data_IF_963190970103
#
_entry.id   IF_963190970103
#
_cell.length_a   1.000
_cell.length_b   1.000
_cell.length_c   1.000
_cell.angle_alpha   90.00
_cell.angle_beta   90.00
_cell.angle_gamma   90.00
#
_symmetry.space_group_name_H-M   'P 1'
#
loop_
_entity.id
_entity.type
_entity.pdbx_description
1 polymer ?
#
# COMPACT_ATOMS: atom_id res chain seq x y z
N UNK A 1 31.03 -29.74 -34.57
CA UNK A 1 29.92 -29.71 -34.09
C UNK A 1 29.89 -27.89 -33.45
N UNK A 2 28.93 -27.69 -33.72
CA UNK A 2 27.84 -25.86 -33.40
C UNK A 2 27.80 -26.29 -31.87
N UNK A 3 28.38 -25.10 -31.42
CA UNK A 3 28.44 -24.30 -30.14
C UNK A 3 26.86 -23.98 -30.03
N UNK A 4 26.23 -24.34 -29.16
CA UNK A 4 24.63 -23.34 -28.85
C UNK A 4 24.98 -22.45 -28.23
N UNK A 5 24.03 -21.75 -28.28
CA UNK A 5 24.15 -20.00 -27.85
C UNK A 5 24.18 -19.95 -26.54
N UNK A 6 24.88 -19.14 -26.26
CA UNK A 6 25.34 -19.11 -24.58
C UNK A 6 23.84 -18.52 -24.09
N UNK A 7 23.20 -19.17 -22.96
CA UNK A 7 22.61 -17.88 -22.37
C UNK A 7 22.98 -17.43 -21.66
N UNK A 8 22.35 -16.23 -21.67
CA UNK A 8 23.10 -15.04 -21.53
C UNK A 8 21.96 -14.93 -19.81
N UNK A 9 21.91 -15.43 -19.16
CA UNK A 9 21.59 -15.63 -17.73
C UNK A 9 22.12 -14.26 -17.26
N UNK A 10 21.37 -13.07 -17.53
CA UNK A 10 21.14 -11.78 -16.63
C UNK A 10 20.91 -12.00 -15.34
N UNK A 11 22.30 -12.00 -14.51
CA UNK A 11 22.02 -12.18 -12.52
C UNK A 11 21.72 -10.72 -12.77
N UNK A 12 20.81 -10.23 -11.87
CA UNK A 12 20.32 -9.32 -11.23
C UNK A 12 21.75 -9.21 -9.91
N UNK A 13 22.07 -8.14 -9.88
CA UNK A 13 22.65 -7.81 -8.43
C UNK A 13 21.77 -8.23 -7.24
N UNK A 14 21.99 -8.26 -6.11
CA UNK A 14 21.20 -8.50 -5.53
C UNK A 14 20.30 -7.33 -4.41
N UNK A 15 21.11 -6.06 -4.72
CA UNK A 15 20.23 -4.68 -4.33
C UNK A 15 18.98 -4.62 -5.44
N UNK A 16 19.62 -4.83 -6.98
CA UNK A 16 18.79 -4.56 -8.10
C UNK A 16 17.71 -5.87 -8.12
N UNK A 17 17.87 -6.85 -7.74
CA UNK A 17 17.10 -7.76 -7.52
C UNK A 17 15.69 -7.01 -6.20
N UNK A 18 16.41 -6.82 -5.22
CA UNK A 18 15.09 -6.33 -4.04
C UNK A 18 14.27 -5.18 -4.26
N UNK A 19 14.87 -4.28 -5.08
CA UNK A 19 13.94 -3.22 -5.74
C UNK A 19 13.28 -3.55 -6.85
N UNK A 20 13.30 -4.30 -7.39
CA UNK A 20 12.62 -5.18 -8.71
C UNK A 20 11.62 -5.79 -7.83
N UNK A 21 12.14 -6.64 -7.17
CA UNK A 21 10.66 -7.36 -6.24
C UNK A 21 10.05 -6.73 -4.87
N UNK A 22 10.53 -5.53 -4.70
CA UNK A 22 9.64 -4.44 -4.27
C UNK A 22 8.97 -3.84 -4.96
N UNK A 23 9.38 -3.52 -6.21
CA UNK A 23 8.40 -2.37 -7.04
C UNK A 23 7.31 -3.35 -7.82
N UNK A 24 7.26 -4.89 -8.06
CA UNK A 24 6.48 -5.60 -8.22
C UNK A 24 5.49 -5.70 -7.40
N UNK A 25 5.88 -6.12 -6.50
CA UNK A 25 4.84 -6.45 -4.69
C UNK A 25 3.93 -5.07 -4.64
N UNK A 26 4.65 -3.85 -4.83
CA UNK A 26 3.55 -2.89 -4.58
C UNK A 26 2.45 -2.74 -5.80
N UNK A 27 3.37 -2.67 -6.93
CA UNK A 27 2.30 -3.03 -8.07
C UNK A 27 1.14 -4.03 -7.95
N UNK A 28 1.26 -4.84 -7.53
CA UNK A 28 0.12 -6.19 -7.35
C UNK A 28 -0.74 -5.89 -6.83
N UNK A 29 -0.08 -5.33 -5.10
CA UNK A 29 -0.97 -4.85 -3.80
C UNK A 29 -1.87 -3.56 -4.54
N UNK A 30 -1.39 -2.76 -5.30
CA UNK A 30 -1.93 -1.36 -5.43
C UNK A 30 -3.44 -1.79 -6.49
N UNK A 31 -2.68 -2.39 -7.44
CA UNK A 31 -3.86 -2.89 -8.28
C UNK A 31 -4.92 -4.00 -7.83
N UNK A 32 -4.26 -4.68 -6.62
CA UNK A 32 -5.49 -5.69 -6.05
C UNK A 32 -6.70 -4.50 -5.33
N UNK A 33 -6.25 -3.72 -4.50
CA UNK A 33 -6.77 -2.46 -3.85
C UNK A 33 -7.50 -1.63 -4.73
N UNK A 34 -7.11 -1.60 -6.34
CA UNK A 34 -7.86 -0.88 -7.09
C UNK A 34 -8.91 -1.22 -7.33
N UNK A 35 -8.48 -2.64 -7.63
CA UNK A 35 -10.00 -3.64 -8.82
C UNK A 35 -10.62 -3.61 -7.51
N UNK A 36 -10.36 -4.12 -5.99
CA UNK A 36 -11.39 -4.23 -5.05
C UNK A 36 -12.43 -2.81 -4.40
N UNK A 37 -11.51 -1.43 -4.58
CA UNK A 37 -12.15 -0.37 -4.34
C UNK A 37 -12.93 0.02 -5.69
N UNK A 38 -13.01 -0.33 -6.75
CA UNK A 38 -13.79 -0.05 -7.65
C UNK A 38 -14.80 -0.69 -7.61
N UNK A 39 -14.33 -2.40 -7.29
CA UNK A 39 -16.33 -3.51 -7.14
C UNK A 39 -16.85 -2.96 -6.05
N UNK A 40 -16.19 -2.32 -4.84
CA UNK A 40 -16.87 -2.03 -3.61
C UNK A 40 -17.88 -0.95 -3.61
N UNK A 41 -17.49 0.10 -4.73
CA UNK A 41 -18.32 1.05 -5.00
C UNK A 41 -19.94 0.41 -6.14
N UNK A 42 -19.60 -0.35 -6.79
CA UNK A 42 -20.37 -1.13 -7.73
C UNK A 42 -21.62 -1.64 -6.54
N UNK A 43 -20.60 -2.57 -5.82
CA UNK A 43 -21.54 -3.32 -4.48
C UNK A 43 -22.48 -2.58 -3.61
N UNK A 44 -21.97 -1.28 -2.93
CA UNK A 44 -22.52 -0.19 -2.59
C UNK A 44 -23.90 0.28 -3.10
N UNK A 45 -23.84 0.94 -4.56
CA UNK A 45 -24.81 1.18 -5.38
C UNK A 45 -25.88 0.01 -5.29
N UNK A 46 -25.40 -1.37 -5.53
CA UNK A 46 -26.86 -2.52 -5.76
C UNK A 46 -26.90 -2.70 -4.67
N UNK A 47 -25.93 -3.00 -3.24
CA UNK A 47 -26.81 -3.13 -1.92
C UNK A 47 -27.85 -2.60 -1.68
N UNK A 48 -27.67 -0.51 -1.80
CA UNK A 48 -28.32 -0.09 -1.02
C UNK A 48 -29.96 -0.37 -1.83
N UNK A 49 -29.95 -0.21 -3.56
CA UNK A 49 -31.03 0.03 -4.71
C UNK A 49 -31.89 -1.60 -3.92
N UNK A 50 -31.23 -2.67 -3.93
CA UNK A 50 -31.87 -3.92 -3.30
C UNK A 50 -32.17 -4.23 -2.25
N UNK A 51 -32.43 -3.04 -1.03
CA UNK A 51 -32.91 -2.44 0.38
C UNK A 51 -33.51 -1.03 0.28
N UNK A 52 -33.75 -0.85 -0.65
CA UNK A 52 -34.25 0.71 -0.63
C UNK A 52 -33.93 1.51 0.35
N UNK A 53 -32.58 1.36 0.39
CA UNK A 53 -32.01 2.34 1.47
C UNK A 53 -31.62 3.70 1.32
N UNK A 54 -32.82 4.70 2.47
CA UNK A 54 -32.67 5.90 1.87
C UNK A 54 -31.49 7.08 2.59
N UNK A 55 -31.23 6.43 3.79
CA UNK A 55 -30.55 7.51 4.23
C UNK A 55 -29.15 7.14 4.07
N UNK A 56 -28.54 6.88 3.12
CA UNK A 56 -27.01 6.79 2.46
C UNK A 56 -25.98 7.51 3.80
N UNK A 57 -26.20 8.44 4.59
CA UNK A 57 -25.21 9.01 5.88
C UNK A 57 -25.41 8.57 6.77
N UNK A 58 -26.44 7.14 6.95
CA UNK A 58 -26.18 6.24 8.31
C UNK A 58 -25.69 5.18 8.32
N UNK A 59 -24.56 5.02 6.84
CA UNK A 59 -23.94 3.83 6.03
C UNK A 59 -22.42 4.18 6.29
N UNK A 60 -21.41 3.55 7.02
CA UNK A 60 -19.96 3.56 6.21
C UNK A 60 -19.56 3.26 5.12
N UNK A 61 -20.17 2.25 4.21
CA UNK A 61 -20.24 1.57 2.89
C UNK A 61 -19.53 2.67 1.68
N UNK A 62 -20.39 3.73 1.63
CA UNK A 62 -20.23 4.49 0.33
C UNK A 62 -18.49 5.11 0.96
N UNK A 63 -18.03 4.90 1.92
CA UNK A 63 -16.43 5.31 2.60
C UNK A 63 -15.48 4.19 2.27
N UNK A 64 -16.25 2.96 2.42
CA UNK A 64 -15.05 2.19 1.37
C UNK A 64 -14.26 2.28 0.10
N UNK A 65 -15.07 2.90 -0.90
CA UNK A 65 -14.33 3.25 -2.06
C UNK A 65 -13.59 3.81 -2.55
N UNK A 66 -14.11 4.97 -1.81
CA UNK A 66 -12.76 6.00 -1.24
C UNK A 66 -11.83 5.64 -0.53
N UNK A 67 -11.47 4.92 0.86
CA UNK A 67 -10.52 4.61 1.66
C UNK A 67 -9.61 3.26 0.57
N UNK A 68 -9.75 2.62 -0.03
CA UNK A 68 -9.39 1.73 -0.76
C UNK A 68 -8.86 2.10 -2.00
N UNK A 69 -9.69 2.96 -2.87
CA UNK A 69 -8.72 3.51 -3.92
C UNK A 69 -7.83 4.77 -3.50
N UNK A 70 -7.82 5.70 -2.39
CA UNK A 70 -7.15 6.34 -1.78
C UNK A 70 -5.88 5.65 -1.39
N UNK A 71 -5.50 5.04 0.05
CA UNK A 71 -5.07 4.35 0.74
C UNK A 71 -4.42 2.94 -0.04
N UNK A 72 -5.38 1.91 -0.08
CA UNK A 72 -4.67 1.12 -1.50
C UNK A 72 -4.18 1.42 -2.39
N UNK A 73 -4.35 1.90 -3.15
CA UNK A 73 -4.51 2.38 -4.49
C UNK A 73 -3.24 3.08 -5.12
N UNK A 74 -4.19 4.40 -4.78
CA UNK A 74 -3.02 5.91 -5.20
C UNK A 74 -1.80 6.24 -3.97
N UNK A 75 -2.15 6.08 -2.50
CA UNK A 75 -1.28 6.13 -1.93
C UNK A 75 0.21 4.96 -2.41
N UNK A 76 -0.20 3.61 -2.37
CA UNK A 76 1.04 2.43 -2.85
C UNK A 76 1.83 3.14 -4.23
N UNK A 77 1.02 3.37 -5.20
CA UNK A 77 1.91 4.25 -6.69
C UNK A 77 2.86 5.23 -6.21
N UNK A 78 2.37 5.84 -5.24
CA UNK A 78 3.03 7.17 -4.96
C UNK A 78 4.13 6.43 -4.25
N UNK A 79 3.58 5.73 -3.48
CA UNK A 79 4.99 4.46 -2.67
C UNK A 79 6.06 4.06 -3.64
N UNK A 80 5.36 3.15 -4.86
CA UNK A 80 5.93 2.65 -5.85
C UNK A 80 6.73 3.55 -6.54
N UNK A 81 6.23 4.97 -6.69
CA UNK A 81 7.44 6.25 -7.42
C UNK A 81 8.42 6.38 -6.49
N UNK A 82 7.90 6.63 -5.08
CA UNK A 82 9.14 6.81 -4.06
C UNK A 82 10.43 5.27 -4.20
N UNK A 83 9.92 4.09 -4.05
CA UNK A 83 10.69 3.44 -4.14
C UNK A 83 11.38 3.19 -5.66
N UNK A 84 10.86 3.31 -6.46
CA UNK A 84 11.84 3.56 -8.21
C UNK A 84 12.76 5.00 -8.32
N UNK A 85 12.67 6.01 -7.50
CA UNK A 85 13.41 6.64 -7.20
C UNK A 85 14.60 6.76 -6.20
N UNK A 86 14.40 6.38 -5.21
CA UNK A 86 15.04 6.46 -3.64
C UNK A 86 15.63 4.84 -3.43
N UNK A 87 15.08 4.46 -4.17
CA UNK A 87 15.52 2.92 -3.46
C UNK A 87 15.76 2.58 -2.71
N UNK A 88 14.57 2.60 -1.49
CA UNK A 88 14.07 2.68 -0.23
C UNK A 88 14.47 1.31 0.15
N UNK A 89 13.99 -0.09 -0.34
CA UNK A 89 13.67 -1.47 -0.10
C UNK A 89 15.15 -1.79 0.32
N UNK A 90 16.15 -1.55 -0.85
CA UNK A 90 17.63 -1.18 -0.47
C UNK A 90 18.37 -0.82 0.47
N UNK A 91 17.90 0.24 0.35
CA UNK A 91 18.41 1.16 1.69
C UNK A 91 18.55 0.92 2.87
N UNK A 92 17.07 0.56 3.33
CA UNK A 92 16.76 -0.07 4.88
C UNK A 92 15.44 -1.18 4.30
N UNK A 93 15.84 -2.28 3.97
CA UNK A 93 14.93 -3.77 3.79
C UNK A 93 14.14 -4.03 4.82
N UNK A 94 14.47 -3.86 6.22
CA UNK A 94 13.76 -4.53 6.80
C UNK A 94 13.07 -3.49 7.59
N UNK A 95 12.95 -2.34 7.64
CA UNK A 95 12.10 -0.96 8.03
C UNK A 95 10.98 -1.16 6.65
N UNK A 96 11.77 -1.21 4.98
CA UNK A 96 10.57 -1.46 4.42
C UNK A 96 9.53 -2.50 4.35
N UNK A 97 10.39 -3.83 4.75
CA UNK A 97 9.53 -4.90 5.36
C UNK A 97 8.29 -4.48 5.98
N UNK A 98 8.47 -3.99 6.84
CA UNK A 98 7.38 -3.43 8.35
C UNK A 98 6.55 -2.81 7.47
N UNK A 99 6.89 -1.58 7.09
CA UNK A 99 6.07 -0.54 6.44
C UNK A 99 4.89 -1.03 5.75
N UNK A 100 5.54 -1.99 4.34
CA UNK A 100 4.59 -2.88 3.56
C UNK A 100 3.39 -3.17 4.29
N UNK A 101 4.23 -4.36 5.15
CA UNK A 101 2.75 -5.35 6.20
C UNK A 101 2.26 -4.91 6.70
N UNK A 102 2.62 -3.61 7.83
CA UNK A 102 1.45 -2.72 8.39
C UNK A 102 0.86 -1.64 7.59
N UNK A 103 1.60 -1.63 6.81
CA UNK A 103 0.66 -0.72 5.48
C UNK A 103 -0.92 -1.35 4.98
N UNK A 104 -0.23 -2.52 4.13
CA UNK A 104 -1.65 -3.31 3.73
C UNK A 104 -2.21 -4.01 4.71
N UNK A 105 -1.86 -4.61 5.36
CA UNK A 105 -3.23 -5.11 6.62
C UNK A 105 -3.45 -3.92 7.54
N UNK A 106 -3.10 -2.59 7.34
CA UNK A 106 -4.16 -1.18 8.23
C UNK A 106 -4.98 -1.26 7.31
N UNK A 107 -4.84 -0.99 6.33
CA UNK A 107 -5.48 -0.81 4.75
C UNK A 107 -6.75 -1.64 4.79
N UNK A 108 -6.55 -3.13 4.43
CA UNK A 108 -7.49 -4.08 4.89
C UNK A 108 -8.35 -4.30 6.17
N UNK A 109 -7.83 -4.02 7.06
CA UNK A 109 -8.58 -3.84 8.23
C UNK A 109 -9.62 -2.51 8.11
N UNK A 110 -8.78 -1.59 7.83
CA UNK A 110 -9.82 -0.38 8.00
C UNK A 110 -10.63 -0.61 7.08
N UNK A 111 -10.92 -0.86 5.80
CA UNK A 111 -11.64 -1.08 4.82
C UNK A 111 -12.55 -2.14 4.80
N UNK A 112 -12.46 -3.70 5.29
CA UNK A 112 -12.96 -4.72 5.43
C UNK A 112 -13.59 -3.96 6.85
N UNK A 113 -13.52 -3.81 7.74
CA UNK A 113 -14.42 -3.02 8.70
C UNK A 113 -15.91 -1.91 8.16
N UNK A 114 -15.27 -0.85 7.52
CA UNK A 114 -16.46 -0.54 6.67
C UNK A 114 -16.90 -0.91 6.17
N UNK A 115 -16.70 -2.02 5.53
CA UNK A 115 -17.40 -2.91 4.47
C UNK A 115 -18.23 -3.99 5.53
N UNK A 116 -18.06 -4.05 6.49
CA UNK A 116 -18.84 -5.31 7.27
C UNK A 116 -20.31 -4.59 8.13
N UNK A 117 -19.25 -2.93 8.84
CA UNK A 117 -20.27 -2.35 9.35
C UNK A 117 -21.30 -1.59 8.93
N UNK A 118 -20.85 -1.21 7.44
CA UNK A 118 -21.65 -0.31 6.62
C UNK A 118 -22.52 -1.50 5.64
N UNK A 119 -22.44 -2.74 5.37
CA UNK A 119 -23.24 -3.82 5.39
C UNK A 119 -24.21 -4.22 6.57
N UNK A 120 -23.77 -4.38 7.71
CA UNK A 120 -25.41 -4.28 8.82
C UNK A 120 -26.07 -3.29 8.69
N UNK A 121 -25.60 -1.96 8.72
CA UNK A 121 -26.66 -0.82 8.98
C UNK A 121 -27.68 -0.81 7.58
N UNK A 122 -27.18 -1.13 6.81
CA UNK A 122 -27.90 -1.03 5.33
C UNK A 122 -29.01 -2.31 5.37
N UNK A 123 -28.71 -3.50 6.05
CA UNK A 123 -29.64 -4.98 6.52
C UNK A 123 -30.08 -4.36 7.49
N UNK A 124 -30.27 -3.21 8.48
CA UNK A 124 -31.19 -2.92 9.50
C UNK A 124 -30.61 -3.82 10.76
N UNK A 125 -29.35 -4.00 10.72
CA UNK A 125 -28.48 -5.17 12.34
C UNK A 125 -27.78 -3.84 12.69
N UNK A 126 -27.62 -3.82 13.78
CA UNK A 126 -26.95 -3.25 15.11
C UNK A 126 -25.50 -3.54 14.60
N UNK A 127 -24.75 -2.58 14.29
CA UNK A 127 -23.20 -1.96 13.85
C UNK A 127 -22.25 -1.48 15.46
N UNK A 128 -23.36 -1.25 16.13
CA UNK A 128 -22.37 -0.70 17.37
C UNK A 128 -21.84 -1.23 18.75
N UNK A 129 -21.76 -3.07 18.48
CA UNK A 129 -20.43 -3.35 19.11
C UNK A 129 -19.07 -2.87 19.44
N UNK A 130 -18.75 -2.76 20.61
CA UNK A 130 -17.11 -2.35 21.01
C UNK A 130 -16.28 -2.98 20.27
N UNK A 131 -16.22 -4.25 20.01
CA UNK A 131 -15.46 -4.98 18.88
C UNK A 131 -15.30 -4.94 17.72
N UNK A 132 -16.24 -3.80 17.17
CA UNK A 132 -15.65 -3.56 15.81
C UNK A 132 -15.39 -2.02 15.99
N UNK A 133 -15.35 -1.55 16.91
CA UNK A 133 -15.03 -0.29 17.19
C UNK A 133 -13.25 -0.58 17.86
N UNK A 134 -12.73 -1.50 18.75
CA UNK A 134 -11.50 -2.10 18.89
C UNK A 134 -10.95 -2.61 17.29
N UNK A 135 -11.63 -3.48 16.55
CA UNK A 135 -10.84 -3.70 15.32
C UNK A 135 -10.55 -2.28 14.17
N UNK A 136 -11.70 -1.81 14.03
CA UNK A 136 -11.48 -0.39 13.02
C UNK A 136 -10.22 0.34 14.16
N UNK A 137 -10.34 0.63 15.14
CA UNK A 137 -8.71 1.03 16.06
C UNK A 137 -7.60 0.48 15.86
N UNK A 138 -7.58 -1.10 15.63
CA UNK A 138 -6.10 -1.29 14.93
C UNK A 138 -5.64 -1.38 14.21
N UNK A 139 -6.69 -0.54 12.63
CA UNK A 139 -6.62 -0.54 11.09
C UNK A 139 -5.83 0.92 11.58
N UNK A 140 -6.46 1.86 12.27
CA UNK A 140 -5.79 3.53 12.56
C UNK A 140 -4.69 3.40 13.13
N UNK A 141 -4.30 2.36 14.30
CA UNK A 141 -2.75 2.43 15.32
C UNK A 141 -1.85 1.69 14.17
N UNK A 142 -1.94 0.74 13.29
CA UNK A 142 -1.36 -0.08 12.20
C UNK A 142 -0.99 0.57 11.06
N UNK A 143 -1.91 1.99 10.33
CA UNK A 143 -1.79 2.84 9.49
C UNK A 143 -1.05 3.91 10.27
N UNK A 144 -0.81 4.16 11.46
CA UNK A 144 -0.28 5.39 11.87
C UNK A 144 1.34 4.84 12.02
N UNK A 145 1.45 3.63 12.67
CA UNK A 145 2.52 2.98 12.50
C UNK A 145 3.54 3.08 11.51
N UNK A 146 2.83 2.25 10.16
CA UNK A 146 3.08 2.36 8.85
C UNK A 146 4.15 3.41 8.43
N UNK A 147 2.90 4.86 8.65
CA UNK A 147 3.72 5.93 7.90
C UNK A 147 4.93 6.22 8.79
N UNK A 148 4.76 6.18 10.61
CA UNK A 148 6.21 6.38 11.02
C UNK A 148 7.39 6.17 10.33
N UNK A 149 6.88 4.46 9.96
CA UNK A 149 8.19 3.62 9.83
C UNK A 149 8.21 4.18 8.34
N UNK A 150 7.17 4.36 7.27
CA UNK A 150 7.82 4.28 6.10
C UNK A 150 8.87 6.06 5.91
N UNK A 151 8.77 6.50 6.69
CA UNK A 151 9.09 8.02 7.13
C UNK A 151 10.90 7.62 7.39
N UNK A 152 11.14 6.82 8.13
CA UNK A 152 12.49 6.09 9.21
C UNK A 152 12.94 5.92 7.32
N UNK A 153 12.35 4.79 6.97
CA UNK A 153 13.17 4.00 5.62
C UNK A 153 13.18 5.30 4.72
N UNK A 154 12.47 6.18 4.41
CA UNK A 154 12.61 7.04 3.51
C UNK A 154 14.09 8.17 4.29
N UNK A 155 14.19 8.20 5.16
CA UNK A 155 15.43 9.18 5.84
C UNK A 155 16.49 8.51 5.59
N UNK A 156 16.75 7.15 5.57
CA UNK A 156 17.91 6.28 5.73
C UNK A 156 18.24 6.11 3.78
N UNK A 157 17.07 5.90 3.12
CA UNK A 157 17.42 6.02 1.57
C UNK A 157 18.44 7.35 1.17
N UNK A 158 17.38 9.17 1.69
CA UNK A 158 18.12 9.79 1.53
C UNK A 158 19.39 10.22 1.93
N UNK A 159 20.04 9.79 3.01
CA UNK A 159 21.39 9.72 3.18
C UNK A 159 21.83 8.76 2.37
N UNK A 160 21.70 7.95 1.83
CA UNK A 160 22.60 7.60 1.03
C UNK A 160 22.80 7.66 -0.45
N UNK A 161 21.62 8.47 -0.58
CA UNK A 161 21.77 9.61 -2.23
C UNK A 161 22.98 10.43 -1.76
N UNK A 162 22.84 11.10 -0.19
CA UNK A 162 23.50 12.58 0.01
C UNK A 162 24.91 11.83 -0.66
N UNK A 163 25.10 10.88 0.75
CA UNK A 163 26.52 10.01 0.72
C UNK A 163 26.90 9.15 -0.84
N UNK A 164 26.20 9.37 -2.13
CA UNK A 164 26.39 9.07 -3.27
C UNK A 164 27.10 10.54 -4.48
N UNK A 165 25.98 11.34 -3.79
CA UNK A 165 26.68 12.87 -3.95
C UNK A 165 27.96 13.21 -3.90
N UNK A 166 27.99 13.61 -2.47
CA UNK A 166 29.52 13.63 -2.14
C UNK A 166 30.66 13.52 -2.73
N UNK A 167 30.71 12.12 -2.74
CA UNK A 167 31.74 10.73 -3.15
C UNK A 167 32.09 11.31 -4.86
N UNK A 168 31.72 12.34 -5.74
CA UNK A 168 31.54 12.67 -7.14
C UNK A 168 33.16 13.47 -7.12
N UNK A 169 34.30 13.37 -7.54
CA UNK A 169 35.58 14.05 -7.65
C UNK A 169 35.70 15.18 -7.93
N UNK A 170 36.22 15.93 -6.79
CA UNK A 170 36.69 17.33 -6.51
C UNK A 170 38.16 17.14 -7.96
N UNK A 171 38.01 16.76 -9.00
CA UNK A 171 38.89 16.71 -10.16
C UNK A 171 38.50 17.29 -11.34
N UNK A 172 38.25 18.29 -11.44
CA UNK A 172 38.57 19.16 -12.88
C UNK A 172 38.84 20.74 -12.36
N UNK A 173 39.40 21.25 -11.51
CA UNK A 173 40.16 22.32 -11.71
C UNK A 173 41.72 22.36 -11.19
N UNK A 174 42.60 21.36 -11.93
CA UNK A 174 44.03 22.02 -11.93
C UNK A 174 44.22 21.98 -13.22
#
# INVERSE_FOLDING_TARGET
>A
MPEGPAKITITRSGTAERNHNAMMRLMYTAFAFGVTGVLSGLYYRELTKANDFIDRSASQLPLVHTHLLVLGFVFLLIVLALEKLFAISSAAPRTFSWFYWLWTLGVAVTGGMMLVKGTLVVLGNDASSAAFAGIAGMGHISLTAAVIVLFVALRAALKKVDAAGTSAPALADR
#
